data_IF_821744301121
#
_entry.id   IF_821744301121
#
_cell.length_a   1.000
_cell.length_b   1.000
_cell.length_c   1.000
_cell.angle_alpha   90.00
_cell.angle_beta   90.00
_cell.angle_gamma   90.00
#
_symmetry.space_group_name_H-M   'P 1'
#
loop_
_entity.id
_entity.type
_entity.pdbx_description
1 polymer ?
#
# COMPACT_ATOMS: atom_id res chain seq x y z
N UNK A 1 -8.34 10.00 9.78
CA UNK A 1 -8.19 9.38 11.13
C UNK A 1 -8.11 7.77 10.52
N UNK A 2 -7.68 6.97 10.76
CA UNK A 2 -6.85 6.00 10.45
C UNK A 2 -7.41 4.77 11.75
N UNK A 3 -7.93 3.82 11.08
CA UNK A 3 -8.82 2.61 11.61
C UNK A 3 -8.32 1.51 11.13
N UNK A 4 -7.91 0.62 11.68
CA UNK A 4 -7.31 -0.83 11.19
C UNK A 4 -7.95 -2.11 12.05
N UNK A 5 -8.11 -3.28 11.50
CA UNK A 5 -8.45 -4.69 12.14
C UNK A 5 -7.46 -5.50 11.66
N UNK A 6 -6.69 -6.32 12.25
CA UNK A 6 -5.69 -7.29 11.66
C UNK A 6 -6.74 -8.96 11.71
N UNK A 7 -6.25 -9.47 10.81
CA UNK A 7 -6.66 -10.99 11.35
C UNK A 7 -8.43 -10.95 11.09
N UNK A 8 -8.94 -10.25 10.33
CA UNK A 8 -10.09 -9.88 9.52
C UNK A 8 -10.89 -11.38 8.87
N UNK A 9 -10.21 -12.13 8.33
CA UNK A 9 -10.43 -13.26 7.19
C UNK A 9 -9.83 -14.59 7.97
N UNK A 10 -10.64 -15.49 8.34
CA UNK A 10 -10.40 -16.83 8.78
C UNK A 10 -9.59 -18.01 7.90
N UNK A 11 -9.49 -17.90 6.45
CA UNK A 11 -8.85 -18.76 5.43
C UNK A 11 -7.32 -17.89 5.06
N UNK A 12 -6.65 -16.30 4.94
CA UNK A 12 -5.63 -16.28 4.42
C UNK A 12 -4.68 -16.34 6.02
N UNK A 13 -3.49 -16.31 5.12
CA UNK A 13 -2.33 -16.70 6.28
C UNK A 13 -2.35 -15.18 6.96
N UNK A 14 -2.23 -13.64 6.03
CA UNK A 14 -2.66 -12.65 6.92
C UNK A 14 -3.70 -11.83 6.31
N UNK A 15 -4.13 -11.00 6.95
CA UNK A 15 -5.37 -10.04 6.58
C UNK A 15 -5.53 -8.97 7.52
N UNK A 16 -6.49 -8.00 6.63
CA UNK A 16 -6.28 -6.87 7.54
C UNK A 16 -7.50 -5.83 6.69
N UNK A 17 -8.10 -5.20 7.41
CA UNK A 17 -9.13 -4.10 6.93
C UNK A 17 -8.46 -3.28 7.55
N UNK A 18 -8.46 -1.79 6.58
CA UNK A 18 -7.75 -0.73 6.65
C UNK A 18 -8.42 0.32 6.46
N UNK A 19 -8.99 1.31 6.82
CA UNK A 19 -9.74 2.87 6.91
C UNK A 19 -9.05 4.16 7.40
N UNK A 20 -8.43 4.38 5.76
CA UNK A 20 -7.75 5.45 6.10
C UNK A 20 -9.05 6.70 5.63
N UNK A 21 -9.64 7.47 6.59
CA UNK A 21 -11.05 8.46 6.21
C UNK A 21 -11.71 7.57 5.81
N UNK A 22 -12.27 8.11 4.34
CA UNK A 22 -13.54 7.50 3.76
C UNK A 22 -12.93 6.66 2.79
N UNK A 23 -11.61 5.83 2.84
CA UNK A 23 -11.26 5.07 1.88
C UNK A 23 -10.87 3.55 3.05
N UNK A 24 -11.78 2.70 2.44
CA UNK A 24 -10.96 0.95 2.85
C UNK A 24 -11.61 0.43 1.99
N UNK A 25 -10.37 -0.27 2.73
CA UNK A 25 -9.55 -1.40 1.95
C UNK A 25 -9.40 -2.37 2.51
N UNK A 26 -9.69 -3.29 2.00
CA UNK A 26 -9.48 -4.94 2.32
C UNK A 26 -8.27 -5.82 1.89
N UNK A 27 -7.44 -6.24 2.85
CA UNK A 27 -5.91 -7.03 1.83
C UNK A 27 -5.63 -8.27 2.28
N UNK A 28 -5.32 -9.13 1.64
CA UNK A 28 -5.46 -11.04 2.09
C UNK A 28 -3.59 -11.20 1.88
N UNK A 29 -3.45 -12.30 2.08
CA UNK A 29 -2.02 -12.61 1.69
C UNK A 29 -2.17 -14.42 2.04
N UNK A 30 -1.54 -15.02 0.74
CA UNK A 30 -1.77 -16.17 0.74
C UNK A 30 -0.10 -16.72 0.65
N UNK A 31 0.08 -17.19 1.67
CA UNK A 31 1.34 -17.81 1.35
C UNK A 31 2.17 -17.45 2.32
N UNK A 32 3.88 -17.98 2.56
CA UNK A 32 4.42 -18.67 1.35
C UNK A 32 4.08 -19.65 0.95
N UNK A 33 3.71 -20.71 0.23
CA UNK A 33 3.30 -21.58 -0.51
C UNK A 33 4.43 -22.60 -1.11
N UNK A 34 5.20 -23.47 -1.19
CA UNK A 34 5.64 -24.62 -2.20
C UNK A 34 4.92 -24.69 -3.44
N UNK A 35 5.85 -24.41 -4.17
CA UNK A 35 5.54 -24.52 -6.20
C UNK A 35 5.66 -25.68 -6.29
N UNK A 36 5.11 -26.70 -6.98
CA UNK A 36 5.13 -28.17 -6.79
C UNK A 36 5.96 -28.48 -8.40
N UNK A 37 6.07 -26.98 -9.10
CA UNK A 37 6.31 -27.82 -10.51
C UNK A 37 6.52 -26.63 -11.17
N UNK A 38 7.85 -25.82 -11.48
CA UNK A 38 8.33 -24.58 -11.72
C UNK A 38 9.64 -25.15 -12.35
N UNK A 39 10.15 -24.42 -13.12
CA UNK A 39 11.89 -24.04 -13.53
C UNK A 39 11.95 -23.36 -12.23
N UNK A 40 13.32 -23.61 -12.09
CA UNK A 40 13.93 -22.85 -10.66
C UNK A 40 14.33 -21.45 -11.25
N UNK A 41 13.42 -20.55 -10.88
CA UNK A 41 13.85 -19.01 -10.66
C UNK A 41 14.33 -18.90 -9.53
N UNK A 42 15.39 -18.04 -9.75
CA UNK A 42 15.94 -17.44 -8.57
C UNK A 42 15.16 -16.66 -7.46
N UNK A 43 14.19 -16.36 -7.25
CA UNK A 43 13.18 -15.37 -7.13
C UNK A 43 11.90 -15.82 -6.55
N UNK A 44 11.64 -15.10 -5.52
CA UNK A 44 10.01 -15.84 -4.88
C UNK A 44 9.32 -15.48 -6.08
N UNK A 45 8.11 -15.71 -6.79
CA UNK A 45 6.80 -15.30 -7.59
C UNK A 45 6.14 -14.84 -6.32
N UNK A 46 5.87 -13.22 -6.29
CA UNK A 46 4.84 -12.48 -5.66
C UNK A 46 3.75 -11.81 -6.90
N UNK A 47 2.73 -12.40 -6.47
CA UNK A 47 1.14 -12.10 -7.24
C UNK A 47 0.20 -11.16 -6.92
N UNK A 48 0.12 -9.68 -6.97
CA UNK A 48 -0.67 -9.20 -6.86
C UNK A 48 -2.07 -8.67 -7.52
N UNK A 49 -3.41 -9.12 -7.09
CA UNK A 49 -4.46 -8.44 -8.00
C UNK A 49 -5.28 -7.37 -7.08
N UNK A 50 -5.59 -6.74 -7.18
CA UNK A 50 -6.66 -5.57 -7.29
C UNK A 50 -7.40 -5.43 -7.63
N UNK A 51 -8.89 -5.67 -6.85
CA UNK A 51 -10.42 -5.84 -7.51
C UNK A 51 -10.77 -4.27 -6.95
N UNK A 52 -11.70 -3.49 -7.72
CA UNK A 52 -12.61 -2.44 -7.36
C UNK A 52 -13.63 -2.71 -6.95
N UNK A 53 -14.21 -1.71 -5.91
CA UNK A 53 -15.74 -2.33 -5.55
C UNK A 53 -17.04 -2.28 -6.53
N UNK A 54 -16.86 -2.20 -7.66
CA UNK A 54 -17.63 -2.04 -8.76
C UNK A 54 -16.72 -1.75 -9.97
N UNK A 55 -17.41 -2.59 -11.03
CA UNK A 55 -16.91 -2.61 -12.55
C UNK A 55 -15.97 -3.68 -12.73
N UNK A 56 -15.70 -4.46 -14.24
CA UNK A 56 -14.96 -4.54 -14.61
C UNK A 56 -13.37 -4.17 -14.26
N UNK A 57 -12.44 -5.03 -14.01
CA UNK A 57 -10.97 -4.83 -13.66
C UNK A 57 -10.55 -4.49 -15.26
N UNK A 58 -9.83 -3.05 -15.10
CA UNK A 58 -9.60 -2.04 -15.93
C UNK A 58 -7.91 -1.75 -15.81
N UNK A 59 -7.52 -0.95 -17.07
CA UNK A 59 -5.81 -1.08 -17.44
C UNK A 59 -5.27 -0.04 -15.66
N UNK A 60 -6.27 0.71 -15.08
CA UNK A 60 -6.09 1.55 -14.05
C UNK A 60 -5.65 0.27 -12.51
N UNK A 61 -6.89 -0.31 -12.80
CA UNK A 61 -6.27 -1.51 -11.74
C UNK A 61 -4.90 -2.30 -12.03
N UNK A 62 -4.59 -2.90 -13.31
CA UNK A 62 -3.33 -3.45 -13.34
C UNK A 62 -2.26 -2.10 -12.88
N UNK A 63 -1.83 -0.65 -13.51
CA UNK A 63 -1.41 0.19 -12.25
C UNK A 63 -1.00 -0.01 -11.01
N UNK A 64 -2.13 -0.18 -10.46
CA UNK A 64 -2.27 -0.23 -9.24
C UNK A 64 -1.66 -1.77 -8.41
N UNK A 65 -1.98 -2.82 -9.42
CA UNK A 65 -1.63 -4.37 -9.04
C UNK A 65 0.16 -3.79 -9.10
N UNK A 66 0.31 -3.32 -10.14
CA UNK A 66 2.16 -2.82 -10.48
C UNK A 66 2.94 -1.61 -9.41
N UNK A 67 2.13 -1.18 -9.34
CA UNK A 67 2.53 -0.40 -8.31
C UNK A 67 2.85 -0.73 -7.01
N UNK A 68 1.28 -1.84 -6.30
CA UNK A 68 1.59 -2.68 -4.89
C UNK A 68 2.38 -3.56 -5.05
N UNK A 69 2.55 -4.44 -5.84
CA UNK A 69 3.78 -4.98 -6.63
C UNK A 69 5.22 -4.90 -6.08
N UNK A 70 5.51 -3.55 -7.00
CA UNK A 70 6.99 -3.06 -6.90
C UNK A 70 7.10 -2.81 -5.28
N UNK A 71 5.79 -1.97 -4.75
CA UNK A 71 6.22 -1.39 -3.04
C UNK A 71 6.83 -2.92 -2.86
N UNK A 72 5.74 -3.80 -2.47
CA UNK A 72 6.16 -5.09 -2.00
C UNK A 72 6.97 -5.54 -1.98
N UNK A 73 7.75 -6.34 -3.53
CA UNK A 73 8.65 -6.78 -3.64
C UNK A 73 10.09 -5.89 -3.22
N UNK A 74 10.16 -4.66 -3.21
CA UNK A 74 10.90 -3.93 -2.62
C UNK A 74 11.47 -4.46 -0.98
N UNK A 75 10.30 -4.58 -0.51
CA UNK A 75 10.71 -5.05 1.41
C UNK A 75 11.11 -6.37 1.33
N UNK A 76 9.93 -7.22 0.40
CA UNK A 76 10.11 -9.08 1.43
C UNK A 76 11.99 -9.41 0.79
N UNK A 77 11.96 -9.87 1.77
CA UNK A 77 13.11 -10.85 1.68
C UNK A 77 13.51 -12.08 0.75
N UNK A 78 13.06 -11.77 -0.64
CA UNK A 78 12.49 -12.70 -1.36
C UNK A 78 13.35 -14.16 -1.67
N UNK A 79 15.05 -13.53 -1.36
CA UNK A 79 15.81 -14.99 -1.38
C UNK A 79 15.51 -15.68 -0.64
N UNK A 80 14.87 -15.43 0.73
CA UNK A 80 14.67 -17.21 1.77
C UNK A 80 13.80 -17.91 0.94
N UNK A 81 12.58 -17.07 -0.25
CA UNK A 81 11.82 -18.14 -0.43
C UNK A 81 11.87 -18.46 -1.70
N UNK A 82 12.97 -18.92 -1.96
CA UNK A 82 12.89 -19.93 -3.57
C UNK A 82 11.92 -20.96 -3.44
N UNK A 83 11.59 -21.13 -4.39
CA UNK A 83 10.26 -22.40 -4.79
C UNK A 83 8.99 -22.02 -3.75
N UNK A 84 8.50 -20.86 -3.12
CA UNK A 84 7.47 -20.78 -2.87
C UNK A 84 6.50 -19.42 -3.46
N UNK A 85 5.56 -19.51 -3.59
CA UNK A 85 4.91 -18.38 -4.26
C UNK A 85 4.06 -17.61 -3.20
N UNK A 86 3.69 -16.16 -2.99
CA UNK A 86 2.97 -15.53 -2.50
C UNK A 86 1.57 -14.81 -2.93
N UNK A 87 0.53 -14.84 -2.53
CA UNK A 87 -0.73 -14.14 -3.22
C UNK A 87 -0.75 -12.97 -2.68
N UNK A 88 -1.03 -12.05 -2.70
CA UNK A 88 -1.85 -10.91 -2.10
C UNK A 88 -2.76 -10.35 -3.16
N UNK A 89 -4.02 -10.01 -2.78
CA UNK A 89 -5.53 -9.60 -3.07
C UNK A 89 -5.83 -8.52 -1.87
N UNK A 90 -6.32 -7.61 -2.66
CA UNK A 90 -6.29 -6.28 -2.04
C UNK A 90 -7.87 -6.10 -2.88
N UNK A 91 -9.19 -6.14 -2.53
CA UNK A 91 -10.53 -5.71 -2.29
C UNK A 91 -10.88 -4.04 -1.57
N UNK A 92 -11.04 -3.40 -2.77
CA UNK A 92 -11.49 -1.78 -2.41
C UNK A 92 -13.48 -2.18 -1.69
N UNK A 93 -13.53 -1.48 -0.96
CA UNK A 93 -14.46 -1.83 -0.11
C UNK A 93 -15.50 -0.12 -0.54
N UNK A 94 -14.55 1.23 -0.28
CA UNK A 94 -14.88 2.47 -0.48
C UNK A 94 -13.75 3.44 -0.77
N UNK A 95 -14.03 3.40 -1.89
CA UNK A 95 -13.01 5.38 -2.42
C UNK A 95 -13.88 6.64 -1.93
N UNK A 96 -12.81 7.20 -1.05
CA UNK A 96 -13.14 8.39 -0.57
C UNK A 96 -11.83 9.06 -1.01
N UNK A 97 -11.05 9.12 -2.05
CA UNK A 97 -10.54 10.19 -3.35
C UNK A 97 -8.76 9.39 -2.84
N UNK A 98 -8.77 8.75 -1.75
CA UNK A 98 -7.17 8.48 -2.08
C UNK A 98 -6.96 6.44 -2.16
N UNK A 99 -7.49 5.84 -2.54
CA UNK A 99 -7.63 4.29 -2.54
C UNK A 99 -6.23 3.49 -2.72
N UNK A 100 -5.19 4.54 -3.55
CA UNK A 100 -4.12 3.79 -4.08
C UNK A 100 -3.37 3.44 -3.02
N UNK A 101 -2.61 4.81 -2.16
CA UNK A 101 -1.72 4.68 -0.60
C UNK A 101 -2.24 3.92 0.24
N UNK A 102 -4.07 3.82 0.57
CA UNK A 102 -4.25 2.96 0.99
C UNK A 102 -4.87 1.06 1.31
N UNK A 103 -4.52 1.29 -0.05
CA UNK A 103 -4.47 -0.27 -0.59
C UNK A 103 -2.30 -0.65 -0.51
N UNK A 104 -2.00 0.38 -0.67
CA UNK A 104 -0.28 0.09 -0.26
C UNK A 104 0.12 -0.20 1.18
N UNK A 105 -0.41 0.06 1.54
CA UNK A 105 -1.10 0.55 3.59
C UNK A 105 -1.58 -0.62 3.67
N UNK A 106 -2.80 -1.22 3.70
CA UNK A 106 -3.06 -2.30 3.68
C UNK A 106 -2.12 -3.74 3.51
N UNK A 107 -1.85 -3.78 2.22
CA UNK A 107 -0.50 -4.42 1.93
C UNK A 107 -0.13 -4.94 2.67
N UNK A 108 0.97 -3.53 3.03
CA UNK A 108 2.00 -3.69 3.89
C UNK A 108 1.31 -4.76 5.60
N UNK A 109 0.68 -4.23 5.86
CA UNK A 109 -0.01 -4.79 7.08
C UNK A 109 -0.44 -6.10 7.15
N UNK A 110 -0.72 -6.61 5.68
CA UNK A 110 -1.41 -7.44 5.42
C UNK A 110 0.04 -8.67 6.09
N UNK A 111 0.95 -8.09 4.98
CA UNK A 111 2.46 -9.17 4.93
C UNK A 111 2.92 -9.08 6.40
N UNK A 112 3.02 -7.92 7.04
CA UNK A 112 3.46 -8.24 8.64
C UNK A 112 2.52 -9.05 9.60
N UNK A 113 1.02 -9.36 9.05
CA UNK A 113 0.15 -9.95 9.64
C UNK A 113 0.65 -11.44 9.64
N UNK A 114 0.67 -12.06 7.98
CA UNK A 114 1.11 -13.20 7.41
C UNK A 114 2.56 -13.96 8.09
N UNK A 115 3.09 -12.92 8.74
CA UNK A 115 4.62 -13.31 8.91
C UNK A 115 5.63 -13.59 8.18
N UNK A 116 5.21 -12.73 6.89
CA UNK A 116 6.51 -13.09 6.00
C UNK A 116 7.44 -11.94 6.22
N UNK A 117 8.83 -12.95 5.94
CA UNK A 117 9.96 -11.05 5.78
C UNK A 117 10.33 -10.41 5.62
N UNK A 118 10.05 -9.48 6.00
CA UNK A 118 10.09 -8.24 5.36
C UNK A 118 11.53 -7.20 5.98
N UNK A 119 12.34 -6.49 5.35
CA UNK A 119 13.62 -6.48 5.49
C UNK A 119 13.16 -4.47 6.33
N UNK A 120 12.49 -3.59 5.92
CA UNK A 120 11.39 -2.56 6.01
C UNK A 120 10.29 -2.74 6.16
N UNK A 121 9.16 -1.69 6.61
CA UNK A 121 7.51 -1.03 6.28
C UNK A 121 7.87 -0.47 5.33
N UNK A 122 6.40 -0.27 4.55
CA UNK A 122 5.98 0.68 3.59
C UNK A 122 5.09 1.48 3.84
N UNK A 123 5.11 2.52 3.66
CA UNK A 123 3.82 3.45 3.92
C UNK A 123 3.77 4.71 2.93
N UNK A 124 2.96 4.43 2.10
CA UNK A 124 2.06 5.58 1.03
C UNK A 124 0.93 6.74 1.40
N UNK A 125 1.50 7.82 0.48
CA UNK A 125 0.94 8.65 0.90
C UNK A 125 0.24 9.23 -0.28
N UNK A 126 -0.89 10.39 -0.53
CA UNK A 126 -0.89 10.83 -1.57
C UNK A 126 -1.42 12.53 -1.72
N UNK A 127 -0.70 13.64 -2.13
CA UNK A 127 -0.95 14.82 -2.40
C UNK A 127 -1.57 15.00 -3.40
N UNK A 128 -2.77 16.14 -3.70
CA UNK A 128 -3.07 17.02 -4.88
C UNK A 128 -2.79 18.49 -4.46
N UNK A 129 -2.81 19.32 -5.57
CA UNK A 129 -2.30 20.34 -5.77
C UNK A 129 -4.01 21.08 -6.59
N UNK A 130 -4.57 21.83 -5.89
CA UNK A 130 -5.86 22.45 -6.33
C UNK A 130 -5.67 23.46 -7.23
N UNK A 131 -6.50 23.84 -7.90
CA UNK A 131 -6.54 25.21 -9.37
C UNK A 131 -5.72 26.13 -8.32
N UNK A 132 -6.17 26.61 -6.87
CA UNK A 132 -5.25 27.67 -6.88
C UNK A 132 -4.21 27.81 -5.85
N UNK A 133 -3.48 26.08 -5.96
CA UNK A 133 -2.16 26.45 -5.54
C UNK A 133 -1.99 25.78 -4.26
N UNK A 134 -2.67 25.36 -3.90
CA UNK A 134 -3.52 24.62 -2.34
C UNK A 134 -2.71 23.49 -2.05
N UNK A 135 -1.95 22.46 -1.60
CA UNK A 135 -1.66 21.15 -1.62
C UNK A 135 -2.32 20.63 -0.17
N UNK A 136 -2.77 19.91 -0.80
CA UNK A 136 -3.62 18.64 0.16
C UNK A 136 -3.13 17.16 0.71
N UNK A 137 -3.03 16.64 1.72
CA UNK A 137 -2.60 15.59 1.56
C UNK A 137 -3.41 14.48 2.42
N UNK A 138 -3.61 13.73 1.42
CA UNK A 138 -4.82 12.38 1.81
C UNK A 138 -5.98 13.06 1.41
N UNK A 139 -6.08 13.70 -0.13
CA UNK A 139 -7.34 14.44 -0.35
C UNK A 139 -8.72 12.98 -0.41
N UNK A 140 -9.95 14.05 0.19
CA UNK A 140 -10.81 13.40 -0.29
C UNK A 140 -11.46 13.43 -1.29
N UNK A 141 -12.80 12.59 -1.68
CA UNK A 141 -13.32 12.37 -3.24
C UNK A 141 -13.18 13.93 -4.10
N UNK A 142 -13.50 14.73 -3.06
CA UNK A 142 -13.99 16.12 -3.89
C UNK A 142 -12.46 16.98 -4.18
N UNK A 143 -11.59 16.82 -3.54
CA UNK A 143 -10.26 17.22 -3.57
C UNK A 143 -9.76 16.71 -5.17
N UNK A 144 -9.87 15.44 -4.86
CA UNK A 144 -9.24 14.45 -6.27
C UNK A 144 -9.80 15.10 -7.59
N UNK A 145 -11.23 15.13 -7.52
CA UNK A 145 -12.19 15.52 -8.81
C UNK A 145 -11.55 16.36 -9.22
N UNK A 146 -11.11 17.49 -8.28
CA UNK A 146 -11.04 19.12 -8.47
C UNK A 146 -9.78 19.67 -8.72
N UNK A 147 -8.72 18.61 -8.08
CA UNK A 147 -7.28 18.78 -8.46
C UNK A 147 -6.93 18.64 -9.79
N UNK A 148 -5.95 19.54 -10.11
CA UNK A 148 -4.89 19.64 -11.54
C UNK A 148 -3.81 18.67 -11.30
N UNK A 149 -3.32 18.56 -10.29
CA UNK A 149 -1.88 17.93 -10.21
C UNK A 149 -1.97 16.72 -8.26
N UNK A 150 -1.67 15.35 -9.00
CA UNK A 150 -1.49 14.23 -7.88
C UNK A 150 -0.11 13.58 -8.06
N UNK A 151 0.10 13.76 -6.73
CA UNK A 151 1.51 12.87 -6.43
C UNK A 151 0.75 11.49 -5.49
N UNK A 152 1.47 10.23 -5.63
CA UNK A 152 1.04 9.57 -5.10
C UNK A 152 2.55 8.94 -4.81
N UNK A 153 3.06 8.68 -3.57
CA UNK A 153 4.74 8.21 -2.88
C UNK A 153 4.58 6.85 -1.89
N UNK A 154 5.34 5.96 -2.39
CA UNK A 154 5.73 5.09 -1.02
C UNK A 154 6.65 5.17 -0.63
N UNK A 155 6.83 5.02 0.55
CA UNK A 155 8.60 5.65 1.41
C UNK A 155 8.42 3.85 2.42
N UNK A 156 10.32 3.80 2.36
CA UNK A 156 10.44 2.76 3.23
C UNK A 156 10.54 3.14 4.94
N UNK A 157 10.53 2.32 5.89
CA UNK A 157 10.56 3.00 7.03
C UNK A 157 12.04 3.34 7.57
N UNK A 158 12.92 2.67 6.72
CA UNK A 158 14.22 3.04 7.87
C UNK A 158 15.00 3.97 7.42
N UNK A 159 15.47 4.78 5.82
CA UNK A 159 15.62 5.59 5.34
C UNK A 159 14.71 6.62 4.84
N UNK A 160 13.05 6.59 4.56
CA UNK A 160 12.63 7.27 4.23
C UNK A 160 12.54 7.17 2.78
N UNK A 161 13.02 6.45 2.39
CA UNK A 161 13.48 6.49 0.74
C UNK A 161 12.37 6.23 -0.20
N UNK A 162 12.03 6.94 -1.12
CA UNK A 162 11.11 6.76 -2.22
C UNK A 162 11.12 5.46 -2.75
N UNK A 163 10.27 4.41 -2.61
CA UNK A 163 9.93 3.12 -2.85
C UNK A 163 9.17 3.19 -4.90
N UNK A 164 7.96 3.59 -4.81
CA UNK A 164 7.17 3.80 -5.67
C UNK A 164 6.96 5.44 -5.82
N UNK A 165 6.56 6.17 -7.07
CA UNK A 165 5.90 7.02 -6.73
C UNK A 165 5.32 7.68 -8.69
N UNK A 166 4.37 7.89 -8.43
CA UNK A 166 3.40 8.38 -9.60
C UNK A 166 2.65 9.55 -9.47
N UNK A 167 2.83 10.42 -10.43
CA UNK A 167 2.53 11.51 -10.55
C UNK A 167 1.26 12.11 -12.03
N UNK A 168 0.55 12.15 -11.70
CA UNK A 168 -0.71 12.85 -12.76
C UNK A 168 -0.83 14.28 -12.56
N UNK A 169 -0.57 14.93 -14.13
CA UNK A 169 -0.77 16.65 -14.03
C UNK A 169 0.67 16.96 -14.27
N UNK A 170 0.56 18.48 -14.91
CA UNK A 170 1.71 18.87 -14.52
C UNK A 170 2.59 19.71 -13.33
N UNK A 171 3.52 19.41 -12.92
CA UNK A 171 4.44 19.99 -11.62
C UNK A 171 5.56 20.86 -12.39
N UNK A 172 5.57 21.86 -11.70
CA UNK A 172 7.16 22.60 -11.51
C UNK A 172 7.92 21.62 -10.79
N UNK A 173 9.12 21.87 -10.49
CA UNK A 173 10.13 20.96 -9.83
C UNK A 173 9.92 21.60 -8.29
N UNK A 174 9.49 22.80 -8.23
CA UNK A 174 9.67 23.39 -6.57
C UNK A 174 7.95 22.49 -5.98
N UNK A 175 7.10 22.63 -6.98
CA UNK A 175 5.41 22.18 -6.31
C UNK A 175 5.71 20.63 -5.96
N UNK A 176 6.55 19.83 -6.64
CA UNK A 176 6.87 18.35 -6.90
C UNK A 176 7.40 18.14 -5.86
N UNK A 177 8.79 18.57 -5.51
CA UNK A 177 9.84 18.12 -4.37
C UNK A 177 9.03 18.69 -3.05
N UNK A 178 7.88 19.58 -2.82
CA UNK A 178 6.92 20.40 -2.04
C UNK A 178 5.88 19.01 -1.65
N UNK A 179 5.48 18.52 -2.76
CA UNK A 179 4.30 17.55 -2.45
C UNK A 179 4.86 16.06 -2.19
N UNK A 180 6.09 15.65 -2.67
CA UNK A 180 6.97 14.86 -2.19
C UNK A 180 6.94 14.69 -0.79
N UNK A 181 7.78 16.34 -0.49
CA UNK A 181 8.11 16.32 1.58
C UNK A 181 7.01 15.90 1.99
N UNK A 182 5.91 16.76 1.55
CA UNK A 182 4.08 16.76 2.09
C UNK A 182 4.12 15.26 2.60
N UNK A 183 4.38 14.21 0.83
CA UNK A 183 4.26 12.91 1.40
C UNK A 183 4.53 12.11 2.38
N UNK A 184 6.31 12.92 2.35
CA UNK A 184 7.12 11.64 3.23
C UNK A 184 6.52 12.12 4.90
N UNK A 185 6.19 13.41 4.89
CA UNK A 185 5.41 13.71 6.21
C UNK A 185 4.52 13.02 7.03
N UNK A 186 3.46 12.81 6.10
CA UNK A 186 2.61 11.78 6.21
C UNK A 186 3.12 10.27 6.40
N UNK A 187 3.85 9.75 5.74
CA UNK A 187 3.98 8.57 5.54
C UNK A 187 4.85 7.90 6.95
N UNK A 188 5.50 9.41 7.82
CA UNK A 188 5.95 8.70 8.92
C UNK A 188 5.07 8.68 10.09
N UNK A 189 3.95 9.62 9.85
CA UNK A 189 3.08 9.77 11.07
C UNK A 189 2.13 7.96 10.84
N UNK A 190 2.26 7.80 9.11
CA UNK A 190 1.83 6.34 9.22
C UNK A 190 2.40 5.38 9.93
N UNK A 191 3.75 5.35 9.89
CA UNK A 191 4.76 4.01 10.50
C UNK A 191 4.62 4.13 12.19
N UNK A 192 4.47 5.70 12.59
CA UNK A 192 4.37 5.53 14.23
C UNK A 192 2.51 4.62 14.58
N UNK A 193 2.03 4.82 13.54
CA UNK A 193 0.43 4.01 13.49
C UNK A 193 0.90 2.49 13.55
N UNK A 194 1.67 2.15 12.46
CA UNK A 194 1.80 0.90 12.61
C UNK A 194 2.32 -0.04 13.33
N UNK A 195 3.74 0.92 14.11
CA UNK A 195 4.34 0.36 15.20
C UNK A 195 3.47 0.26 16.18
N UNK A 196 2.42 1.38 16.89
CA UNK A 196 1.72 1.30 17.99
C UNK A 196 0.43 0.05 17.76
N UNK A 197 -0.56 -0.02 16.28
CA UNK A 197 -0.89 -0.90 15.85
C UNK A 197 -0.22 -2.33 16.42
N UNK A 198 0.65 -3.10 15.52
CA UNK A 198 1.45 -4.24 15.77
C UNK A 198 1.57 -4.02 17.27
N UNK A 199 2.50 -3.39 18.01
CA UNK A 199 2.50 -3.39 19.85
C UNK A 199 1.46 -4.03 20.23
N UNK A 200 0.57 -3.14 20.14
CA UNK A 200 -0.96 -3.59 21.00
C UNK A 200 -1.86 -4.98 20.32
N UNK A 201 -1.87 -5.03 19.11
CA UNK A 201 -1.53 -6.74 18.27
C UNK A 201 -0.88 -8.23 18.73
N UNK A 202 0.66 -7.80 19.30
CA UNK A 202 1.25 -8.24 19.57
C UNK A 202 0.91 -8.82 20.78
N UNK A 203 0.53 -8.05 22.20
CA UNK A 203 0.16 -7.92 23.52
C UNK A 203 -1.42 -8.12 23.66
N UNK A 204 -1.72 -8.60 22.35
CA UNK A 204 -3.08 -9.28 22.98
C UNK A 204 -3.04 -10.88 22.26
N UNK A 205 -1.89 -11.02 22.16
CA UNK A 205 -2.10 -12.75 21.33
C UNK A 205 -0.81 -13.73 22.60
N UNK A 206 0.01 -12.63 22.95
CA UNK A 206 0.66 -13.41 23.48
C UNK A 206 0.21 -13.14 25.13
#
# INVERSE_FOLDING_TARGET
TMNCELNVLSKPDGSVILSQADTVVVAAVYGPYEMKHTKIEDDMPFQVSFKPKAGPTNNLCKTYEDMIRGACESVIFRKSYNRHETTLLVQELQNGGSVLPCAINASCLALINSGIDMQHMIAAASCVVDKDGSFYVHPDRQQTKNACKLVTASFESVSHNVVTLTTEGPFTETEFERAVQMCREAAIKVFDYYKDLVTQYANAIL
#
